data_IF_206249889456
#
_entry.id   IF_206249889456
#
_cell.length_a   1.000
_cell.length_b   1.000
_cell.length_c   1.000
_cell.angle_alpha   90.00
_cell.angle_beta   90.00
_cell.angle_gamma   90.00
#
_symmetry.space_group_name_H-M   'P 1'
#
loop_
_entity.id
_entity.type
_entity.pdbx_description
1 polymer ?
#
# COMPACT_ATOMS: atom_id res chain seq x y z
N UNK A 1 54.54 11.40 -30.22
CA UNK A 1 54.11 10.94 -31.87
C UNK A 1 53.07 12.35 -32.12
N UNK A 2 53.47 12.93 -33.69
CA UNK A 2 52.06 13.21 -34.33
C UNK A 2 51.47 14.77 -34.42
N UNK A 3 52.45 15.62 -34.78
CA UNK A 3 51.94 16.82 -35.68
C UNK A 3 50.69 17.07 -36.55
N UNK A 4 50.11 18.26 -36.69
CA UNK A 4 49.54 18.79 -38.15
C UNK A 4 48.53 17.93 -38.78
N UNK A 5 47.27 18.48 -39.43
CA UNK A 5 47.10 19.45 -40.12
C UNK A 5 45.98 20.36 -40.31
N UNK A 6 46.16 22.11 -40.62
CA UNK A 6 44.91 22.69 -40.93
C UNK A 6 43.54 22.29 -42.02
N UNK A 7 42.54 23.16 -41.69
CA UNK A 7 41.83 23.29 -43.08
C UNK A 7 41.42 25.13 -42.69
N UNK A 8 40.95 25.74 -43.60
CA UNK A 8 41.08 27.26 -43.36
C UNK A 8 39.37 27.38 -43.86
N UNK A 9 39.10 28.84 -43.71
CA UNK A 9 38.52 29.87 -44.66
C UNK A 9 36.98 29.65 -44.44
N UNK A 10 35.97 30.91 -44.34
CA UNK A 10 36.25 32.44 -44.91
C UNK A 10 35.11 33.20 -44.84
N UNK A 11 34.95 34.56 -44.63
CA UNK A 11 34.33 35.39 -44.89
C UNK A 11 32.83 35.78 -44.57
N UNK A 12 32.26 36.75 -44.24
CA UNK A 12 32.86 38.77 -44.85
C UNK A 12 31.95 39.83 -43.53
N UNK A 13 32.78 40.51 -43.31
CA UNK A 13 33.13 41.81 -43.20
C UNK A 13 31.89 42.67 -44.03
N UNK A 14 31.50 43.92 -43.40
CA UNK A 14 30.72 45.08 -43.62
C UNK A 14 30.71 45.68 -42.14
N UNK A 15 30.59 46.73 -41.78
CA UNK A 15 30.98 48.23 -42.25
C UNK A 15 31.12 48.87 -41.51
N UNK A 16 31.75 50.14 -40.86
CA UNK A 16 32.59 51.53 -40.76
C UNK A 16 31.63 51.87 -39.80
N UNK A 17 32.76 52.84 -39.12
CA UNK A 17 33.68 54.53 -38.90
C UNK A 17 32.37 55.13 -38.43
N UNK A 18 33.18 56.44 -37.92
CA UNK A 18 33.87 57.16 -37.39
C UNK A 18 34.09 58.01 -36.63
N UNK A 19 35.03 57.53 -35.67
CA UNK A 19 36.39 58.23 -35.42
C UNK A 19 35.88 59.69 -35.73
N UNK A 20 36.77 60.52 -34.06
CA UNK A 20 37.65 61.65 -34.78
C UNK A 20 38.26 61.90 -32.77
N UNK A 21 39.69 61.60 -32.78
CA UNK A 21 40.30 61.86 -31.76
C UNK A 21 40.74 63.63 -32.38
N UNK A 22 41.65 64.18 -30.95
CA UNK A 22 42.15 65.73 -31.35
C UNK A 22 42.73 66.17 -29.89
N UNK A 23 44.06 65.75 -30.31
CA UNK A 23 45.31 66.44 -29.31
C UNK A 23 45.16 68.09 -29.27
N UNK A 24 45.56 68.97 -28.24
CA UNK A 24 45.24 70.30 -28.37
C UNK A 24 45.96 70.31 -26.92
N UNK A 25 47.62 70.81 -27.33
CA UNK A 25 48.79 71.53 -26.76
C UNK A 25 47.84 73.33 -26.48
N UNK A 26 48.61 73.66 -25.02
CA UNK A 26 47.79 75.15 -25.08
C UNK A 26 48.73 75.67 -23.59
N UNK A 27 49.73 76.45 -23.18
CA UNK A 27 49.98 77.11 -22.60
C UNK A 27 50.01 78.70 -23.62
N UNK A 28 49.22 79.55 -21.77
CA UNK A 28 49.72 80.79 -22.21
C UNK A 28 49.44 81.57 -20.83
N UNK A 29 50.34 82.00 -20.31
CA UNK A 29 50.72 83.27 -19.29
C UNK A 29 49.66 84.78 -19.10
N UNK A 30 50.04 85.46 -18.32
CA UNK A 30 49.77 86.95 -17.81
C UNK A 30 48.28 86.58 -17.58
N UNK A 31 48.71 86.97 -15.69
CA UNK A 31 49.14 88.48 -15.58
C UNK A 31 47.45 88.76 -14.75
N UNK A 32 46.91 88.99 -13.58
CA UNK A 32 46.40 90.19 -12.74
C UNK A 32 46.91 90.53 -12.02
N UNK A 33 47.60 90.78 -11.70
CA UNK A 33 47.92 92.30 -10.24
C UNK A 33 46.98 92.60 -9.37
N UNK A 34 45.98 92.43 -8.65
CA UNK A 34 45.16 92.51 -8.06
C UNK A 34 45.76 92.84 -6.24
N UNK A 35 46.64 93.94 -6.59
CA UNK A 35 46.41 95.09 -5.42
C UNK A 35 46.16 94.01 -4.06
N UNK A 36 47.41 93.86 -3.45
CA UNK A 36 48.54 94.75 -2.42
C UNK A 36 47.75 95.98 -1.99
N UNK A 37 46.65 96.38 -1.98
CA UNK A 37 45.90 97.20 -1.58
C UNK A 37 44.67 97.15 -0.27
N UNK A 38 44.92 95.50 0.61
CA UNK A 38 44.60 95.20 1.70
C UNK A 38 45.48 94.72 3.03
N UNK A 39 46.16 95.68 3.22
CA UNK A 39 47.55 95.26 3.90
C UNK A 39 47.49 96.89 4.85
N UNK A 40 46.52 96.96 5.31
CA UNK A 40 45.89 98.73 6.61
C UNK A 40 44.71 98.60 6.95
N UNK A 41 44.44 96.97 7.30
CA UNK A 41 43.00 97.21 8.94
C UNK A 41 43.31 95.19 9.64
N UNK A 42 44.29 94.40 9.65
CA UNK A 42 43.99 93.69 10.68
C UNK A 42 45.94 93.39 10.74
N UNK A 43 45.93 93.20 11.66
CA UNK A 43 47.25 93.21 12.55
C UNK A 43 47.37 91.60 13.29
N UNK A 44 46.54 90.97 12.19
CA UNK A 44 46.71 89.42 13.01
C UNK A 44 47.18 88.81 11.76
N UNK A 45 48.34 87.71 12.15
CA UNK A 45 48.91 86.70 11.13
C UNK A 45 48.22 85.06 11.68
N UNK A 46 47.32 84.83 10.85
CA UNK A 46 47.35 82.91 11.22
C UNK A 46 48.30 81.90 11.87
N UNK A 47 48.20 81.62 13.07
CA UNK A 47 48.86 81.10 13.59
C UNK A 47 49.45 80.02 14.01
N UNK A 48 47.99 78.96 13.05
CA UNK A 48 47.71 77.53 13.56
C UNK A 48 47.25 77.46 11.75
N UNK A 49 47.71 76.12 11.04
CA UNK A 49 46.84 75.91 10.20
C UNK A 49 45.18 75.99 9.94
N UNK A 50 44.83 76.35 8.68
CA UNK A 50 43.53 76.05 8.82
C UNK A 50 42.98 74.99 8.83
N UNK A 51 41.86 74.41 9.93
CA UNK A 51 41.56 73.34 10.30
C UNK A 51 40.27 72.56 9.22
N UNK A 52 40.31 72.37 8.35
CA UNK A 52 39.58 71.15 7.29
C UNK A 52 39.25 69.83 8.11
N UNK A 53 38.12 69.63 9.02
CA UNK A 53 37.08 68.62 8.91
C UNK A 53 36.87 68.07 8.21
N UNK A 54 36.85 66.53 7.18
CA UNK A 54 36.34 65.97 6.62
C UNK A 54 34.58 65.09 7.23
N UNK A 55 33.82 65.50 6.68
CA UNK A 55 32.56 65.33 6.73
C UNK A 55 32.24 65.72 8.43
N UNK A 56 32.55 67.04 8.87
CA UNK A 56 32.59 67.38 10.11
C UNK A 56 32.23 69.12 10.08
N UNK A 57 31.98 69.93 11.05
CA UNK A 57 32.46 71.52 11.27
C UNK A 57 33.22 71.50 12.43
N UNK A 58 34.16 72.58 12.46
CA UNK A 58 34.59 72.80 13.43
C UNK A 58 34.13 74.58 13.69
N UNK A 59 34.06 74.53 14.91
CA UNK A 59 32.95 76.05 15.38
C UNK A 59 34.34 76.69 16.27
N UNK A 60 35.31 77.22 15.86
CA UNK A 60 36.14 78.05 16.39
C UNK A 60 35.99 79.35 17.50
N UNK A 61 36.64 79.52 18.59
CA UNK A 61 36.37 80.78 19.55
C UNK A 61 37.87 81.20 19.64
N UNK A 62 37.54 82.32 18.66
CA UNK A 62 38.73 83.69 19.06
C UNK A 62 38.44 84.26 20.83
N UNK A 63 40.10 84.41 21.40
CA UNK A 63 40.00 85.35 22.37
C UNK A 63 39.47 86.41 22.34
N UNK A 64 39.59 87.01 21.60
CA UNK A 64 39.48 88.55 21.73
C UNK A 64 37.98 88.74 20.25
N UNK A 65 37.93 87.78 19.41
CA UNK A 65 37.00 88.17 18.40
C UNK A 65 37.56 88.72 17.02
N UNK A 66 38.73 88.14 16.92
CA UNK A 66 39.65 88.24 15.80
C UNK A 66 39.34 88.32 14.49
N UNK A 67 39.20 88.43 13.29
CA UNK A 67 38.87 88.30 11.88
C UNK A 67 39.34 86.58 12.21
N UNK A 68 40.36 86.53 11.59
CA UNK A 68 41.47 84.86 11.57
C UNK A 68 40.97 83.69 12.70
N UNK A 69 40.45 82.94 12.44
CA UNK A 69 39.87 81.67 13.58
C UNK A 69 40.58 80.62 13.73
N UNK A 70 42.40 81.03 13.72
CA UNK A 70 43.26 80.06 13.91
C UNK A 70 44.33 80.60 14.16
N UNK A 71 44.42 82.12 15.66
CA UNK A 71 45.39 82.65 15.91
C UNK A 71 45.44 81.94 17.23
N UNK A 72 46.34 82.12 17.62
CA UNK A 72 47.70 81.49 19.32
C UNK A 72 46.38 81.71 19.91
N UNK A 73 45.87 80.16 20.85
CA UNK A 73 44.80 80.31 21.74
C UNK A 73 43.17 80.08 21.53
N UNK A 74 43.24 79.97 20.05
CA UNK A 74 41.61 79.67 19.72
C UNK A 74 41.22 78.56 19.85
N UNK A 75 40.20 78.27 20.43
CA UNK A 75 39.32 76.84 20.69
C UNK A 75 38.47 76.33 19.99
N UNK A 76 38.70 75.38 19.14
CA UNK A 76 37.25 75.05 18.46
C UNK A 76 36.85 73.83 18.97
N UNK A 77 35.68 73.91 19.03
CA UNK A 77 34.78 72.60 19.49
C UNK A 77 34.68 72.02 17.88
N UNK A 78 34.63 70.69 17.94
CA UNK A 78 34.25 69.90 16.68
C UNK A 78 33.30 68.84 16.92
N UNK A 79 32.73 68.78 15.61
CA UNK A 79 31.05 68.28 15.55
C UNK A 79 31.40 67.66 14.18
N UNK A 80 30.76 66.49 14.48
CA UNK A 80 30.62 65.29 12.75
C UNK A 80 29.55 65.50 12.94
N UNK A 81 29.23 65.73 10.99
CA UNK A 81 27.99 65.14 10.41
C UNK A 81 27.22 63.88 10.81
N UNK A 82 26.12 63.80 11.12
CA UNK A 82 25.08 62.93 11.30
C UNK A 82 25.45 61.33 10.46
N UNK A 83 25.98 60.58 10.84
CA UNK A 83 26.36 59.14 10.73
C UNK A 83 27.74 58.93 10.92
N UNK A 84 28.73 60.10 11.64
CA UNK A 84 29.97 60.36 11.44
C UNK A 84 30.28 60.17 13.26
N UNK A 85 31.38 59.36 13.71
CA UNK A 85 31.58 59.47 14.66
C UNK A 85 32.93 60.20 15.04
N UNK A 86 33.22 61.47 15.87
CA UNK A 86 34.43 61.50 16.39
C UNK A 86 36.09 61.31 17.07
N UNK A 87 36.80 60.63 16.78
CA UNK A 87 37.82 60.09 16.98
C UNK A 87 39.12 61.25 17.05
N UNK A 88 39.26 61.68 18.53
CA UNK A 88 40.11 62.18 18.50
C UNK A 88 39.68 63.46 19.92
N UNK A 89 40.13 64.35 20.48
CA UNK A 89 39.64 65.61 21.25
C UNK A 89 38.55 66.17 20.87
N UNK A 90 37.45 66.41 21.76
CA UNK A 90 36.53 67.53 21.28
C UNK A 90 36.73 68.59 20.87
N UNK A 91 37.33 69.22 21.45
CA UNK A 91 38.24 71.08 21.59
C UNK A 91 39.45 70.86 21.26
N UNK A 92 39.82 71.62 20.28
CA UNK A 92 41.05 71.74 19.74
C UNK A 92 41.53 73.04 20.28
N UNK A 93 43.02 73.41 20.69
CA UNK A 93 43.23 74.38 21.02
C UNK A 93 44.76 75.02 19.80
N UNK A 94 45.29 76.03 19.75
CA UNK A 94 45.96 76.71 18.59
C UNK A 94 47.04 76.51 19.97
N UNK A 95 47.81 76.02 19.58
CA UNK A 95 49.27 75.85 20.88
C UNK A 95 50.47 77.02 20.25
N UNK A 96 51.38 77.56 21.00
CA UNK A 96 52.81 78.37 20.57
C UNK A 96 53.32 77.32 19.41
N UNK A 97 53.07 76.28 19.71
CA UNK A 97 54.37 75.37 18.49
C UNK A 97 53.97 75.58 17.55
N UNK A 98 52.67 76.09 16.87
CA UNK A 98 52.55 76.56 15.63
C UNK A 98 51.29 75.58 15.16
N UNK A 99 51.15 74.46 16.19
CA UNK A 99 50.13 73.29 15.44
C UNK A 99 48.83 73.19 16.79
N UNK A 100 47.87 72.80 16.14
CA UNK A 100 46.69 72.00 17.09
C UNK A 100 47.26 71.00 18.03
N UNK A 101 46.46 71.44 18.99
CA UNK A 101 46.54 70.23 20.27
C UNK A 101 46.16 68.84 19.81
N UNK A 102 45.91 68.43 18.98
CA UNK A 102 45.83 67.36 18.37
C UNK A 102 45.25 66.77 17.42
N UNK A 103 44.95 65.78 16.48
CA UNK A 103 44.36 65.26 15.49
C UNK A 103 42.92 65.26 15.47
N UNK A 104 42.28 65.17 15.11
CA UNK A 104 40.29 65.09 14.81
C UNK A 104 40.13 63.70 13.07
N UNK A 105 39.43 63.19 13.16
CA UNK A 105 38.89 62.93 12.42
C UNK A 105 37.35 62.11 12.55
N UNK A 106 36.55 62.63 11.70
CA UNK A 106 35.07 62.03 11.53
C UNK A 106 35.39 60.94 11.24
N UNK A 107 35.60 60.14 11.49
CA UNK A 107 34.90 58.03 10.69
C UNK A 107 33.55 58.03 10.54
N UNK A 108 33.35 57.42 9.42
CA UNK A 108 31.55 57.01 9.09
C UNK A 108 31.35 55.70 10.64
N UNK A 109 30.29 56.43 10.92
CA UNK A 109 29.53 54.79 11.84
C UNK A 109 29.51 53.87 11.36
N UNK A 110 29.85 52.71 12.02
CA UNK A 110 29.58 51.54 11.35
C UNK A 110 28.76 50.34 11.92
N UNK A 111 27.38 49.37 11.63
CA UNK A 111 27.22 49.25 12.91
C UNK A 111 28.01 47.38 12.31
N UNK A 112 27.46 46.49 13.59
CA UNK A 112 27.75 44.98 13.70
C UNK A 112 27.66 44.39 12.35
N UNK A 113 28.22 43.53 11.74
CA UNK A 113 28.19 42.54 10.90
C UNK A 113 27.18 41.51 10.66
N UNK A 114 25.94 41.67 9.99
CA UNK A 114 25.12 40.60 10.11
C UNK A 114 25.52 39.71 9.50
N UNK A 115 24.86 39.05 10.61
CA UNK A 115 25.05 37.09 10.36
C UNK A 115 23.93 36.75 9.15
N UNK A 116 24.81 35.39 8.15
CA UNK A 116 23.97 34.91 7.09
C UNK A 116 23.00 34.25 7.62
N UNK A 117 21.52 34.48 7.35
CA UNK A 117 20.51 33.29 7.68
C UNK A 117 20.93 32.10 7.21
N UNK A 118 20.93 31.12 7.81
CA UNK A 118 20.81 29.35 7.36
C UNK A 118 19.24 29.53 5.67
N UNK A 119 19.38 28.92 4.95
CA UNK A 119 18.38 29.03 3.96
C UNK A 119 18.25 30.11 3.30
N UNK A 120 19.22 31.46 3.40
CA UNK A 120 18.50 32.65 2.77
C UNK A 120 20.15 33.39 3.00
N UNK A 121 19.83 34.97 2.58
CA UNK A 121 20.69 35.84 2.34
C UNK A 121 20.47 37.32 2.92
N UNK A 122 20.81 38.36 2.67
CA UNK A 122 20.66 39.71 3.37
C UNK A 122 21.35 40.33 1.78
N UNK A 123 20.80 41.85 1.03
CA UNK A 123 21.68 42.49 -0.11
C UNK A 123 21.54 43.53 1.13
N UNK A 124 23.09 44.91 1.03
CA UNK A 124 22.63 46.14 1.81
C UNK A 124 23.50 46.79 0.88
N UNK A 125 23.14 47.88 0.33
CA UNK A 125 23.05 49.24 -0.35
C UNK A 125 24.78 49.28 0.17
N UNK A 126 24.86 49.97 1.21
CA UNK A 126 26.26 50.28 1.20
C UNK A 126 26.69 49.74 2.68
N UNK A 127 26.71 48.45 2.60
CA UNK A 127 27.44 47.22 3.53
C UNK A 127 26.73 48.01 5.00
N UNK A 128 27.75 47.98 5.96
CA UNK A 128 27.04 48.14 7.52
C UNK A 128 27.27 49.34 8.04
N UNK A 129 27.31 50.58 6.86
CA UNK A 129 27.69 51.89 7.00
C UNK A 129 26.21 52.46 7.82
N UNK A 130 26.43 53.69 8.33
CA UNK A 130 25.14 54.47 9.55
C UNK A 130 24.36 54.41 7.63
N UNK A 131 23.11 54.60 8.29
CA UNK A 131 21.81 55.01 7.26
C UNK A 131 22.11 53.56 5.27
N UNK A 132 22.90 52.93 5.71
CA UNK A 132 22.66 51.36 4.86
C UNK A 132 21.48 50.92 5.15
N UNK A 133 20.40 50.61 4.27
CA UNK A 133 19.08 49.51 4.01
C UNK A 133 19.98 48.21 3.38
N UNK A 134 19.91 47.17 4.61
CA UNK A 134 19.52 45.98 3.95
C UNK A 134 18.22 44.88 3.82
N UNK A 135 18.09 44.54 2.84
CA UNK A 135 17.13 43.56 2.85
C UNK A 135 17.35 42.11 2.78
N UNK A 136 16.64 41.44 3.40
CA UNK A 136 16.42 39.90 3.74
C UNK A 136 16.00 39.34 2.89
N UNK A 137 16.46 38.12 2.26
CA UNK A 137 15.46 37.05 1.52
C UNK A 137 16.35 35.63 1.35
N UNK A 138 14.85 34.75 1.41
CA UNK A 138 15.10 33.56 1.76
C UNK A 138 15.04 32.33 0.44
N UNK A 139 15.61 31.06 0.73
CA UNK A 139 15.75 30.40 -0.62
C UNK A 139 13.95 30.29 -0.61
N UNK A 140 14.22 29.52 -2.20
CA UNK A 140 12.66 28.38 -2.30
C UNK A 140 12.21 27.71 -1.04
N UNK A 141 10.94 27.51 -0.52
CA UNK A 141 10.40 26.81 0.22
C UNK A 141 10.57 27.16 1.34
N UNK A 142 11.39 28.49 1.72
CA UNK A 142 11.29 29.16 2.75
C UNK A 142 10.49 30.32 2.99
N UNK A 143 10.51 30.51 4.53
CA UNK A 143 9.68 31.90 4.98
C UNK A 143 10.47 32.62 5.75
N UNK A 144 10.15 34.01 5.46
CA UNK A 144 11.07 34.94 6.48
C UNK A 144 10.24 35.42 7.35
N UNK A 145 10.92 34.97 8.50
CA UNK A 145 10.34 35.12 9.86
C UNK A 145 11.32 36.77 10.97
N UNK A 146 11.14 37.57 10.74
CA UNK A 146 11.79 38.92 11.27
C UNK A 146 11.49 40.33 10.58
N UNK A 147 12.14 41.08 10.81
CA UNK A 147 12.29 42.46 9.72
C UNK A 147 12.49 42.14 8.23
N UNK A 148 11.77 42.47 7.17
CA UNK A 148 12.66 42.43 6.07
C UNK A 148 13.26 43.35 5.63
N UNK A 149 13.70 44.82 6.72
CA UNK A 149 14.69 45.21 5.95
C UNK A 149 14.88 45.67 7.38
N UNK A 150 16.28 46.09 7.29
CA UNK A 150 17.20 46.85 8.63
C UNK A 150 17.84 47.43 8.15
N UNK A 151 17.89 49.06 8.71
CA UNK A 151 18.58 49.82 8.65
C UNK A 151 19.66 50.73 10.03
N UNK A 152 20.97 50.61 9.64
CA UNK A 152 22.02 51.23 10.45
C UNK A 152 21.92 52.44 11.31
N UNK A 153 21.52 52.19 12.25
CA UNK A 153 21.33 53.06 13.21
C UNK A 153 22.14 54.33 13.68
N UNK A 154 22.07 55.49 14.18
CA UNK A 154 23.21 56.37 14.53
C UNK A 154 23.63 55.99 15.77
N UNK A 155 23.00 55.24 16.97
CA UNK A 155 23.73 54.67 17.99
C UNK A 155 24.38 52.81 17.35
N UNK A 156 24.61 53.07 16.25
CA UNK A 156 25.53 51.93 15.87
C UNK A 156 24.86 50.39 15.86
N UNK A 157 23.37 50.24 15.92
CA UNK A 157 22.48 49.22 15.94
C UNK A 157 21.49 49.03 15.02
N UNK A 158 21.12 47.77 14.72
CA UNK A 158 20.21 47.81 12.72
C UNK A 158 18.62 47.95 14.22
N UNK A 159 18.13 48.77 13.31
CA UNK A 159 16.51 49.53 13.44
C UNK A 159 15.87 48.19 13.87
N UNK A 160 15.97 46.64 13.22
CA UNK A 160 15.56 45.77 13.92
C UNK A 160 15.52 44.77 14.16
N UNK A 161 14.75 43.84 14.42
CA UNK A 161 15.02 41.89 14.12
C UNK A 161 15.86 41.44 13.25
N UNK A 162 17.04 40.62 13.75
CA UNK A 162 17.61 39.58 12.75
C UNK A 162 16.67 38.87 12.30
N UNK A 163 16.47 39.00 10.87
CA UNK A 163 15.43 37.80 10.23
C UNK A 163 16.11 36.22 9.85
N UNK A 164 15.00 34.97 10.30
CA UNK A 164 15.38 34.17 10.44
C UNK A 164 14.55 33.49 8.79
N UNK A 165 15.17 32.20 8.16
CA UNK A 165 13.99 31.12 6.91
C UNK A 165 13.57 30.12 8.01
N UNK A 166 12.50 30.36 7.64
CA UNK A 166 12.08 29.24 8.59
C UNK A 166 11.09 28.37 7.39
N UNK A 167 11.47 26.60 7.31
CA UNK A 167 10.02 26.00 6.40
C UNK A 167 8.82 25.93 7.28
N UNK A 168 8.06 26.25 6.39
CA UNK A 168 6.53 26.22 6.74
C UNK A 168 5.50 25.56 6.04
N UNK A 169 6.37 25.16 4.61
CA UNK A 169 5.11 24.33 3.73
C UNK A 169 5.39 22.93 4.42
N UNK A 170 4.06 21.97 3.83
CA UNK A 170 4.27 20.66 4.41
C UNK A 170 4.19 20.24 3.19
N UNK A 171 5.27 18.97 3.38
CA UNK A 171 5.81 18.06 1.94
C UNK A 171 4.42 17.56 1.05
N UNK A 172 4.61 17.63 -0.15
CA UNK A 172 3.07 17.06 -0.64
C UNK A 172 3.71 15.33 -0.83
N UNK A 173 2.57 14.57 -0.85
CA UNK A 173 2.79 13.32 -1.16
C UNK A 173 2.03 13.44 -2.26
N UNK A 174 1.94 11.78 -3.50
CA UNK A 174 1.25 12.22 -4.67
C UNK A 174 0.65 10.27 -3.80
N UNK A 175 -0.63 10.27 -3.94
CA UNK A 175 -1.21 9.27 -3.65
C UNK A 175 -1.25 8.39 -4.64
N UNK A 176 -1.23 6.80 -4.53
CA UNK A 176 -1.45 5.73 -5.66
C UNK A 176 -2.61 5.93 -5.99
N UNK A 177 -3.02 5.48 -7.24
CA UNK A 177 -4.43 5.34 -7.74
C UNK A 177 -4.99 4.01 -6.39
N UNK A 178 -6.77 4.28 -6.29
CA UNK A 178 -7.27 3.13 -5.46
C UNK A 178 -7.43 2.24 -6.48
N UNK A 179 -6.95 0.81 -6.22
CA UNK A 179 -7.00 -0.12 -6.55
C UNK A 179 -8.14 -0.94 -6.31
N UNK A 180 -9.03 -1.64 -6.79
CA UNK A 180 -10.18 -2.30 -6.70
C UNK A 180 -9.35 -3.97 -7.49
N UNK A 181 -9.42 -4.91 -6.49
CA UNK A 181 -9.03 -6.35 -7.01
C UNK A 181 -10.32 -7.12 -6.42
N UNK A 182 -10.03 -8.65 -7.29
CA UNK A 182 -11.07 -9.26 -7.04
C UNK A 182 -10.67 -10.21 -6.17
N UNK A 183 -10.94 -11.44 -5.53
CA UNK A 183 -9.99 -12.10 -4.67
C UNK A 183 -9.56 -13.14 -5.82
N UNK A 184 -8.72 -13.93 -5.52
CA UNK A 184 -7.87 -15.32 -6.34
C UNK A 184 -9.16 -16.27 -6.25
N UNK A 185 -8.92 -17.20 -7.62
CA UNK A 185 -9.66 -18.49 -7.38
C UNK A 185 -9.56 -19.35 -6.12
N UNK A 186 -10.58 -19.70 -5.78
CA UNK A 186 -10.97 -20.69 -4.67
C UNK A 186 -10.16 -20.03 -3.38
N UNK A 187 -10.24 -19.05 -2.99
CA UNK A 187 -9.87 -17.90 -1.50
C UNK A 187 -10.73 -16.70 -1.75
N UNK A 188 -10.56 -16.04 -0.71
CA UNK A 188 -11.50 -14.82 -0.58
C UNK A 188 -10.26 -13.43 -0.02
N UNK A 189 -8.78 -13.78 -0.53
CA UNK A 189 -8.01 -12.44 -0.66
C UNK A 189 -7.09 -12.63 -2.17
N UNK A 190 -6.76 -11.35 -2.28
CA UNK A 190 -6.72 -10.69 -3.52
C UNK A 190 -4.34 -10.07 -2.94
N UNK A 191 -3.82 -10.62 -3.70
CA UNK A 191 -2.77 -10.03 -3.45
C UNK A 191 -2.38 -8.76 -4.45
N UNK A 192 -2.10 -7.96 -3.98
CA UNK A 192 -2.85 -6.36 -4.24
C UNK A 192 -0.75 -5.29 -4.26
N UNK A 193 -0.38 -4.98 -5.24
CA UNK A 193 0.45 -3.94 -5.34
C UNK A 193 0.78 -2.96 -5.64
N UNK A 194 1.65 -1.54 -5.47
CA UNK A 194 1.61 -0.68 -5.38
C UNK A 194 2.65 0.14 -5.40
N UNK A 195 2.96 1.47 -6.04
CA UNK A 195 4.75 1.78 -6.05
C UNK A 195 5.01 2.80 -4.61
N UNK A 196 5.57 2.83 -3.79
CA UNK A 196 5.49 3.41 -2.86
C UNK A 196 5.74 4.77 -3.08
N UNK A 197 5.02 5.91 -2.71
CA UNK A 197 4.70 6.79 -2.81
C UNK A 197 5.87 7.65 -2.69
N UNK A 198 6.65 8.65 -3.09
CA UNK A 198 7.38 9.55 -3.14
C UNK A 198 7.16 10.97 -2.00
N UNK A 199 7.79 11.87 -1.55
CA UNK A 199 7.29 12.98 -1.13
C UNK A 199 8.14 13.98 -1.65
N UNK A 200 7.73 15.21 -2.08
CA UNK A 200 8.05 16.44 -2.60
C UNK A 200 7.95 17.85 -1.72
N UNK A 201 9.19 17.74 -1.73
CA UNK A 201 9.05 19.61 -0.80
C UNK A 201 9.84 20.75 -1.09
N UNK A 202 9.27 21.48 -1.26
CA UNK A 202 9.80 22.99 -1.81
C UNK A 202 11.69 23.31 -1.49
N UNK A 203 11.35 23.06 -0.17
CA UNK A 203 12.93 23.69 0.69
C UNK A 203 13.65 22.29 0.88
N UNK A 204 13.39 21.06 0.75
CA UNK A 204 13.93 19.73 0.69
C UNK A 204 14.25 18.93 -0.08
N UNK A 205 13.24 18.87 -1.78
CA UNK A 205 13.48 18.12 -2.38
C UNK A 205 12.82 17.46 -2.23
N UNK A 206 13.37 16.15 -2.49
CA UNK A 206 12.44 14.48 -2.54
C UNK A 206 13.21 13.69 -1.38
N UNK A 207 11.65 13.38 -0.78
CA UNK A 207 11.57 12.74 0.56
C UNK A 207 11.32 11.38 0.46
N UNK A 208 12.33 10.38 0.58
CA UNK A 208 12.40 8.66 0.71
C UNK A 208 11.64 8.07 1.52
N UNK A 209 11.49 8.48 3.03
CA UNK A 209 11.73 7.83 4.01
C UNK A 209 9.90 8.30 4.27
N UNK A 210 9.36 7.42 4.27
CA UNK A 210 8.02 7.37 4.27
C UNK A 210 7.88 6.45 4.97
N UNK A 211 6.43 6.64 5.72
CA UNK A 211 5.96 5.95 6.99
C UNK A 211 4.65 5.14 6.89
N UNK A 212 4.71 3.82 6.55
CA UNK A 212 3.14 3.18 5.70
C UNK A 212 2.76 2.51 7.54
N UNK A 213 1.35 3.36 7.21
CA UNK A 213 0.10 2.54 8.16
C UNK A 213 -0.72 1.41 7.56
N UNK A 214 -0.59 0.41 7.36
CA UNK A 214 -1.62 -0.98 7.11
C UNK A 214 -1.17 -1.74 6.81
N UNK A 215 -1.24 -2.73 5.91
CA UNK A 215 -0.73 -3.80 5.29
C UNK A 215 0.04 -3.51 4.02
N UNK A 216 1.28 -3.64 3.89
CA UNK A 216 1.82 -3.43 2.75
C UNK A 216 2.01 -4.02 1.49
N UNK A 217 2.17 -3.50 0.53
CA UNK A 217 1.85 -3.79 -0.81
C UNK A 217 2.84 -5.16 -1.26
N UNK A 218 2.04 -6.05 -1.99
CA UNK A 218 2.37 -7.53 -2.48
C UNK A 218 2.29 -8.30 -0.90
N UNK A 219 1.28 -8.06 -0.43
CA UNK A 219 0.58 -8.67 0.60
C UNK A 219 -0.51 -9.32 0.72
N UNK A 220 -1.16 -10.44 1.31
CA UNK A 220 -2.73 -10.75 0.69
C UNK A 220 -3.99 -10.00 1.63
N UNK A 221 -4.75 -9.47 1.24
CA UNK A 221 -6.07 -8.30 1.92
C UNK A 221 -7.02 -9.64 1.32
N UNK A 222 -7.73 -9.56 2.73
CA UNK A 222 -9.12 -9.85 2.95
C UNK A 222 -10.11 -9.45 2.03
N UNK A 223 -11.37 -9.86 1.90
CA UNK A 223 -12.39 -9.18 1.49
C UNK A 223 -12.58 -8.13 2.26
N UNK A 224 -12.93 -6.59 1.71
CA UNK A 224 -13.36 -5.34 2.29
C UNK A 224 -12.41 -4.35 2.16
N UNK A 225 -12.80 -3.52 2.55
CA UNK A 225 -11.96 -1.65 2.48
C UNK A 225 -11.04 -1.44 3.47
N UNK A 226 -9.48 -1.65 2.56
CA UNK A 226 -8.16 -1.64 3.78
C UNK A 226 -8.32 -0.20 3.53
N UNK A 227 -7.79 0.63 4.34
CA UNK A 227 -7.33 2.04 4.28
C UNK A 227 -6.13 1.91 4.91
N UNK A 228 -5.17 2.74 3.37
CA UNK A 228 -3.56 2.90 3.23
C UNK A 228 -3.10 3.95 3.49
N UNK A 229 -2.45 4.45 4.52
CA UNK A 229 -2.12 5.75 4.71
C UNK A 229 -0.23 5.87 4.86
N UNK A 230 0.15 6.67 4.38
CA UNK A 230 1.53 6.96 4.00
C UNK A 230 1.69 8.59 4.81
N UNK A 231 3.16 8.47 5.41
CA UNK A 231 3.06 9.88 6.04
C UNK A 231 4.28 10.10 5.76
N UNK A 232 5.01 11.67 5.45
CA UNK A 232 6.49 11.53 5.59
C UNK A 232 6.51 13.00 6.25
N UNK A 233 7.83 13.32 6.93
CA UNK A 233 8.09 14.31 7.46
C UNK A 233 9.27 15.36 6.89
N UNK A 234 9.51 16.43 6.43
CA UNK A 234 10.22 16.62 5.69
C UNK A 234 11.27 16.92 7.16
N UNK A 235 12.31 18.33 7.11
CA UNK A 235 13.49 18.32 7.53
C UNK A 235 12.87 19.63 8.84
N UNK A 236 11.73 20.47 9.08
CA UNK A 236 11.68 21.35 9.51
C UNK A 236 10.73 20.61 10.35
N UNK A 237 10.31 18.97 10.48
CA UNK A 237 9.12 18.60 10.75
C UNK A 237 7.34 18.69 10.49
N UNK A 238 7.19 19.35 9.72
CA UNK A 238 6.45 19.47 9.21
C UNK A 238 5.68 18.22 8.36
N UNK A 239 3.75 18.06 8.17
CA UNK A 239 3.82 16.16 8.38
C UNK A 239 2.97 16.58 7.22
N UNK A 240 3.59 15.52 6.09
CA UNK A 240 2.52 14.86 4.65
C UNK A 240 2.18 13.69 5.21
N UNK A 241 0.37 13.90 4.59
CA UNK A 241 -0.29 12.43 4.45
C UNK A 241 -1.16 12.20 3.12
N UNK A 242 -0.42 10.95 2.51
CA UNK A 242 -1.08 10.63 1.50
C UNK A 242 -2.47 9.17 2.74
N UNK A 243 -3.83 9.26 2.09
CA UNK A 243 -4.92 8.05 2.50
C UNK A 243 -4.86 8.10 1.19
N UNK A 244 -5.26 6.29 0.80
CA UNK A 244 -5.89 5.56 -0.39
C UNK A 244 -6.56 4.46 0.48
N UNK A 245 -7.37 3.61 -0.74
CA UNK A 245 -8.28 2.35 0.09
C UNK A 245 -7.80 1.33 -1.01
N UNK A 246 -7.96 -0.01 -0.87
CA UNK A 246 -7.16 -0.46 -0.96
C UNK A 246 -8.97 -1.57 -1.04
N UNK A 247 -9.45 -1.95 -2.27
CA UNK A 247 -11.00 -2.65 -1.93
C UNK A 247 -11.01 -4.20 -2.55
N UNK A 248 -10.92 -4.96 -2.16
CA UNK A 248 -11.43 -6.01 -2.38
C UNK A 248 -12.44 -6.82 -2.05
N UNK A 249 -12.66 -7.42 -3.48
CA UNK A 249 -14.19 -7.71 -3.51
C UNK A 249 -14.06 -9.25 -4.28
N UNK A 250 -15.15 -10.01 -3.26
CA UNK A 250 -14.77 -11.40 -3.37
C UNK A 250 -16.29 -11.59 -4.30
N UNK A 251 -16.44 -12.46 -5.39
CA UNK A 251 -16.99 -12.39 -6.76
C UNK A 251 -17.97 -14.08 -5.82
N UNK A 252 -19.39 -14.31 -5.70
CA UNK A 252 -20.35 -15.10 -5.30
C UNK A 252 -20.98 -16.05 -6.36
N UNK A 253 -21.18 -17.07 -6.19
CA UNK A 253 -22.29 -17.89 -7.48
C UNK A 253 -23.65 -18.11 -6.09
N UNK A 254 -24.27 -18.40 -7.05
CA UNK A 254 -25.82 -18.66 -6.23
C UNK A 254 -25.28 -20.36 -5.44
N UNK A 255 -25.72 -19.94 -3.98
CA UNK A 255 -25.52 -21.18 -3.01
C UNK A 255 -26.21 -22.18 -3.33
N UNK A 256 -25.44 -23.44 -4.20
CA UNK A 256 -25.85 -24.80 -4.01
C UNK A 256 -26.33 -25.49 -3.15
N UNK A 257 -27.63 -26.08 -3.36
CA UNK A 257 -27.99 -26.83 -2.56
C UNK A 257 -27.80 -28.71 -3.04
N UNK A 258 -27.82 -29.62 -1.76
CA UNK A 258 -27.64 -31.08 -2.00
C UNK A 258 -28.72 -31.15 -2.82
N UNK A 259 -28.35 -32.03 -3.93
CA UNK A 259 -29.68 -32.83 -4.57
C UNK A 259 -30.23 -33.91 -3.76
N UNK A 260 -31.73 -33.59 -4.20
CA UNK A 260 -32.45 -34.83 -3.69
C UNK A 260 -31.97 -35.97 -3.17
N UNK A 261 -31.70 -37.14 -2.60
CA UNK A 261 -31.13 -38.55 -2.28
C UNK A 261 -29.59 -38.50 -2.52
N UNK A 262 -28.95 -37.33 -1.98
CA UNK A 262 -27.62 -37.28 -2.58
C UNK A 262 -26.72 -35.98 -1.60
N UNK A 263 -25.55 -35.70 -1.79
CA UNK A 263 -24.76 -35.09 -0.81
C UNK A 263 -23.78 -34.02 -1.58
N UNK A 264 -23.23 -32.68 -1.23
CA UNK A 264 -22.29 -32.01 -1.65
C UNK A 264 -21.34 -31.52 -1.12
N UNK A 265 -20.17 -31.18 -1.68
CA UNK A 265 -18.72 -30.92 -1.01
C UNK A 265 -18.20 -29.77 -1.46
N UNK A 266 -18.28 -29.08 -0.76
CA UNK A 266 -17.60 -27.62 -1.88
C UNK A 266 -16.53 -27.56 -1.15
N UNK A 267 -15.22 -26.42 -1.70
CA UNK A 267 -13.97 -26.11 -1.30
C UNK A 267 -14.46 -24.74 -0.99
N UNK A 268 -13.45 -23.69 -0.79
CA UNK A 268 -13.05 -22.30 -0.21
C UNK A 268 -14.68 -21.89 0.63
N UNK A 269 -15.15 -20.88 0.33
CA UNK A 269 -16.33 -20.78 1.24
C UNK A 269 -17.69 -21.33 0.21
N UNK A 270 -17.55 -22.07 -0.13
CA UNK A 270 -18.69 -22.92 -0.46
C UNK A 270 -19.28 -22.57 -2.10
N UNK A 271 -19.49 -20.75 -2.14
CA UNK A 271 -19.79 -20.59 -3.42
C UNK A 271 -18.82 -19.07 -3.86
N UNK A 272 -17.56 -18.89 -3.74
CA UNK A 272 -17.05 -17.90 -4.17
C UNK A 272 -16.40 -18.15 -5.32
N UNK A 273 -15.39 -17.44 -6.11
CA UNK A 273 -15.34 -17.03 -7.20
C UNK A 273 -14.22 -18.59 -7.37
N UNK A 274 -14.15 -19.82 -8.12
CA UNK A 274 -13.08 -21.03 -8.05
C UNK A 274 -13.36 -22.05 -6.98
N UNK A 275 -15.13 -21.41 -6.38
CA UNK A 275 -15.16 -22.73 -5.45
C UNK A 275 -15.57 -23.84 -6.24
N UNK A 276 -15.02 -24.94 -6.02
CA UNK A 276 -15.35 -26.37 -6.61
C UNK A 276 -16.46 -27.03 -5.82
N UNK A 277 -17.49 -27.44 -5.87
CA UNK A 277 -18.42 -28.62 -5.52
C UNK A 277 -18.69 -29.64 -5.92
N UNK A 278 -18.23 -30.66 -5.18
CA UNK A 278 -18.36 -31.81 -5.62
C UNK A 278 -19.73 -32.37 -5.30
N UNK A 279 -20.45 -33.50 -5.80
CA UNK A 279 -21.64 -33.86 -5.87
C UNK A 279 -21.40 -35.40 -5.81
N UNK A 280 -22.31 -36.22 -4.85
CA UNK A 280 -22.61 -37.68 -5.17
C UNK A 280 -23.47 -37.90 -4.21
N UNK A 281 -24.05 -39.26 -4.71
CA UNK A 281 -25.39 -39.78 -4.26
C UNK A 281 -25.27 -40.63 -3.21
N UNK A 282 -26.64 -41.14 -2.41
CA UNK A 282 -26.59 -41.60 -1.44
C UNK A 282 -26.92 -43.49 -2.02
N UNK A 283 -26.27 -44.52 -1.51
CA UNK A 283 -26.16 -45.61 -2.14
C UNK A 283 -27.31 -46.55 -2.71
N UNK A 284 -27.22 -46.12 -3.58
CA UNK A 284 -28.54 -46.82 -4.93
C UNK A 284 -29.38 -46.11 -5.90
N UNK A 285 -28.79 -44.42 -5.61
CA UNK A 285 -28.88 -43.91 -6.79
C UNK A 285 -28.08 -43.32 -7.68
N UNK A 286 -27.83 -43.39 -8.81
CA UNK A 286 -26.40 -42.65 -9.40
C UNK A 286 -26.99 -41.49 -10.20
N UNK A 287 -25.87 -40.67 -10.02
CA UNK A 287 -25.39 -38.76 -10.33
C UNK A 287 -25.62 -38.95 -11.76
N UNK A 288 -26.80 -38.26 -12.13
CA UNK A 288 -26.93 -38.02 -13.79
C UNK A 288 -26.27 -36.09 -13.30
N UNK A 289 -25.61 -35.73 -14.71
CA UNK A 289 -25.02 -34.01 -14.67
C UNK A 289 -24.03 -34.13 -14.09
N UNK A 290 -23.26 -33.52 -14.13
CA UNK A 290 -22.30 -32.84 -13.13
C UNK A 290 -21.66 -33.47 -12.26
N UNK A 291 -20.49 -34.11 -11.87
CA UNK A 291 -20.09 -34.46 -10.89
C UNK A 291 -19.36 -33.66 -9.84
N UNK A 292 -19.09 -32.76 -10.38
CA UNK A 292 -18.34 -31.35 -9.81
C UNK A 292 -18.55 -29.91 -10.91
N UNK A 293 -19.18 -29.12 -9.88
CA UNK A 293 -19.38 -27.78 -10.65
C UNK A 293 -18.63 -26.77 -10.04
N UNK A 294 -17.87 -26.09 -10.59
CA UNK A 294 -17.19 -24.69 -10.81
C UNK A 294 -17.82 -23.14 -10.95
N UNK A 295 -17.75 -22.36 -9.80
CA UNK A 295 -17.96 -21.08 -9.94
C UNK A 295 -17.33 -20.40 -10.67
N UNK A 296 -17.79 -20.00 -11.91
CA UNK A 296 -16.99 -19.57 -12.93
C UNK A 296 -17.03 -17.50 -12.63
N UNK A 297 -16.35 -16.91 -13.27
CA UNK A 297 -16.38 -15.70 -12.94
C UNK A 297 -17.48 -14.60 -13.38
N UNK A 298 -18.25 -15.25 -14.71
CA UNK A 298 -19.33 -14.51 -14.69
C UNK A 298 -20.65 -15.20 -13.72
N UNK A 299 -20.36 -15.40 -12.39
CA UNK A 299 -21.22 -15.42 -11.76
C UNK A 299 -21.74 -16.60 -11.58
N UNK A 300 -22.14 -18.07 -13.01
CA UNK A 300 -22.38 -18.57 -13.08
C UNK A 300 -21.55 -19.97 -12.30
N UNK A 301 -22.30 -20.93 -12.26
CA UNK A 301 -21.69 -22.80 -12.30
C UNK A 301 -21.67 -23.20 -13.50
N UNK A 302 -20.12 -23.99 -13.50
CA UNK A 302 -20.09 -24.91 -14.76
C UNK A 302 -20.54 -26.40 -15.22
N UNK A 303 -20.86 -26.18 -15.72
CA UNK A 303 -21.45 -28.09 -16.34
C UNK A 303 -23.05 -28.20 -16.01
N UNK A 304 -23.38 -29.36 -15.65
CA UNK A 304 -25.11 -29.47 -15.58
C UNK A 304 -25.37 -29.72 -14.24
N UNK A 305 -26.46 -29.45 -13.81
CA UNK A 305 -27.11 -29.24 -12.46
C UNK A 305 -27.18 -30.56 -12.16
N UNK A 306 -26.85 -31.27 -11.24
CA UNK A 306 -26.69 -32.84 -11.12
C UNK A 306 -27.89 -33.38 -10.14
N UNK A 307 -28.39 -34.62 -10.53
CA UNK A 307 -29.50 -34.81 -9.78
C UNK A 307 -29.26 -36.25 -9.78
N UNK A 308 -29.76 -37.14 -8.23
CA UNK A 308 -29.37 -38.32 -7.66
C UNK A 308 -30.82 -39.39 -8.29
N UNK A 309 -30.62 -39.94 -9.68
CA UNK A 309 -31.57 -40.99 -10.27
C UNK A 309 -31.55 -42.08 -9.51
N UNK A 310 -32.46 -43.20 -8.74
CA UNK A 310 -32.41 -44.29 -8.68
C UNK A 310 -32.06 -45.46 -9.36
N UNK A 311 -30.57 -45.84 -9.07
CA UNK A 311 -30.21 -47.11 -9.71
C UNK A 311 -30.59 -47.93 -10.68
N UNK A 312 -30.53 -48.02 -11.79
CA UNK A 312 -31.16 -49.34 -12.59
C UNK A 312 -30.91 -50.62 -12.89
N UNK A 313 -31.15 -51.36 -11.65
CA UNK A 313 -30.41 -52.59 -11.89
C UNK A 313 -31.05 -53.75 -12.91
N UNK A 314 -30.07 -53.93 -14.03
CA UNK A 314 -30.21 -54.53 -15.35
C UNK A 314 -30.39 -56.25 -14.72
N UNK A 315 -31.50 -56.65 -14.86
CA UNK A 315 -31.21 -58.63 -14.01
C UNK A 315 -31.61 -59.30 -15.63
N UNK A 316 -31.35 -58.39 -17.12
CA UNK A 316 -31.09 -59.67 -17.96
C UNK A 316 -29.80 -59.72 -18.39
N UNK A 317 -28.92 -60.13 -17.50
CA UNK A 317 -27.84 -59.90 -17.82
C UNK A 317 -27.32 -61.69 -17.78
N UNK A 318 -26.43 -61.76 -18.45
CA UNK A 318 -25.99 -63.45 -18.72
C UNK A 318 -25.39 -64.25 -17.84
N UNK A 319 -24.35 -63.23 -17.36
CA UNK A 319 -24.03 -64.19 -15.90
C UNK A 319 -24.13 -63.63 -14.32
N UNK A 320 -24.31 -64.44 -13.33
CA UNK A 320 -24.19 -63.68 -12.03
C UNK A 320 -23.35 -62.88 -11.48
N UNK A 321 -21.43 -62.94 -12.15
CA UNK A 321 -20.85 -62.02 -12.07
C UNK A 321 -21.24 -60.70 -12.43
N UNK A 322 -21.53 -60.28 -13.70
CA UNK A 322 -22.17 -59.08 -14.22
C UNK A 322 -23.53 -58.61 -13.31
N UNK A 323 -24.07 -59.62 -12.84
CA UNK A 323 -25.05 -58.87 -12.12
C UNK A 323 -24.53 -58.47 -10.44
N UNK A 324 -23.55 -58.88 -9.83
CA UNK A 324 -22.66 -58.44 -8.94
C UNK A 324 -22.14 -57.44 -9.27
N UNK A 325 -21.11 -57.25 -10.32
CA UNK A 325 -20.63 -56.07 -10.30
C UNK A 325 -21.60 -54.95 -10.67
N UNK A 326 -22.74 -54.66 -10.57
CA UNK A 326 -23.80 -53.70 -10.77
C UNK A 326 -23.84 -52.98 -9.21
N UNK A 327 -23.38 -53.60 -8.14
CA UNK A 327 -23.84 -53.27 -6.86
C UNK A 327 -22.05 -53.05 -6.39
N UNK A 328 -20.98 -53.14 -6.91
CA UNK A 328 -19.78 -52.90 -6.52
C UNK A 328 -19.28 -51.49 -6.66
N UNK A 329 -18.84 -51.22 -5.31
CA UNK A 329 -18.59 -49.80 -4.23
C UNK A 329 -19.66 -48.96 -4.29
N UNK A 330 -21.47 -49.32 -4.39
CA UNK A 330 -22.46 -48.72 -4.60
C UNK A 330 -23.56 -49.08 -3.21
N UNK A 331 -23.62 -50.35 -3.59
CA UNK A 331 -24.84 -50.82 -2.72
C UNK A 331 -23.97 -52.71 -1.87
N UNK A 332 -24.34 -52.82 -0.61
CA UNK A 332 -24.25 -54.19 0.08
C UNK A 332 -25.59 -55.09 -0.70
N UNK A 333 -25.38 -56.48 -0.05
CA UNK A 333 -26.41 -57.33 -0.29
C UNK A 333 -26.88 -58.00 0.81
N UNK A 334 -27.87 -58.28 0.49
CA UNK A 334 -28.75 -59.08 1.61
C UNK A 334 -29.37 -60.21 0.99
N UNK A 335 -28.68 -61.76 0.59
CA UNK A 335 -29.56 -62.64 -0.21
C UNK A 335 -30.31 -63.28 0.85
N UNK A 336 -31.37 -63.85 0.51
CA UNK A 336 -32.38 -64.37 1.38
C UNK A 336 -32.63 -65.61 0.36
N UNK A 337 -32.14 -66.66 0.45
CA UNK A 337 -32.30 -68.27 0.31
C UNK A 337 -32.86 -69.44 0.43
N UNK A 338 -33.97 -69.51 0.17
CA UNK A 338 -35.29 -70.69 0.54
C UNK A 338 -35.37 -71.57 -0.08
N UNK A 339 -35.93 -73.23 0.11
CA UNK A 339 -36.05 -73.80 -1.20
C UNK A 339 -38.05 -73.95 -1.19
N UNK A 340 -38.57 -73.25 -0.22
CA UNK A 340 -40.04 -73.19 -0.80
C UNK A 340 -40.26 -71.62 -0.21
N UNK A 341 -41.28 -71.17 -1.15
CA UNK A 341 -42.15 -70.21 -0.62
C UNK A 341 -42.90 -70.22 0.85
N UNK A 342 -43.59 -71.39 1.19
CA UNK A 342 -43.99 -71.41 2.55
C UNK A 342 -43.09 -71.76 3.48
N UNK A 343 -41.59 -71.49 3.23
CA UNK A 343 -40.81 -72.01 4.43
C UNK A 343 -40.61 -70.83 5.41
N UNK A 344 -40.73 -71.49 7.05
CA UNK A 344 -41.46 -70.50 8.04
C UNK A 344 -40.31 -69.67 8.37
N UNK A 345 -39.46 -70.17 8.30
CA UNK A 345 -38.03 -68.70 8.35
C UNK A 345 -37.86 -67.89 7.38
N UNK A 346 -38.26 -68.07 5.76
CA UNK A 346 -38.21 -67.05 5.20
C UNK A 346 -39.68 -66.13 5.44
N UNK A 347 -40.64 -66.53 5.41
CA UNK A 347 -41.84 -65.49 6.16
C UNK A 347 -41.29 -65.10 7.18
N UNK A 348 -40.97 -65.45 7.90
CA UNK A 348 -40.36 -64.37 9.19
C UNK A 348 -39.61 -63.63 8.91
N UNK A 349 -37.97 -63.46 8.40
CA UNK A 349 -37.43 -62.91 7.94
C UNK A 349 -38.06 -61.52 7.06
N UNK A 350 -38.65 -61.79 6.03
CA UNK A 350 -39.71 -60.44 5.29
C UNK A 350 -40.19 -59.89 5.84
N UNK A 351 -40.75 -60.34 6.97
CA UNK A 351 -41.72 -59.71 7.95
C UNK A 351 -40.89 -58.93 8.61
N UNK A 352 -39.87 -59.48 9.57
CA UNK A 352 -39.06 -58.45 10.40
C UNK A 352 -38.39 -57.38 9.22
N UNK A 353 -37.75 -57.71 8.10
CA UNK A 353 -37.48 -56.57 7.15
C UNK A 353 -38.21 -55.39 6.77
N UNK A 354 -39.85 -55.58 6.38
CA UNK A 354 -40.68 -55.13 5.95
C UNK A 354 -40.54 -53.55 7.38
N UNK A 355 -40.92 -53.54 8.25
CA UNK A 355 -40.84 -52.11 8.92
C UNK A 355 -39.85 -51.71 9.10
N UNK A 356 -38.11 -52.49 8.74
CA UNK A 356 -36.93 -51.89 9.00
C UNK A 356 -36.40 -51.31 7.16
N UNK A 357 -37.41 -50.89 6.30
CA UNK A 357 -37.00 -50.65 4.67
C UNK A 357 -35.99 -49.31 4.73
N UNK A 358 -36.51 -48.23 5.90
CA UNK A 358 -35.26 -47.47 6.10
C UNK A 358 -34.42 -47.46 6.83
N UNK A 359 -34.24 -48.26 7.17
CA UNK A 359 -32.93 -48.62 8.28
C UNK A 359 -32.11 -49.55 6.67
N UNK A 360 -32.92 -50.22 6.32
CA UNK A 360 -31.88 -50.63 5.19
C UNK A 360 -31.18 -50.03 3.89
N UNK A 361 -32.43 -49.22 3.80
CA UNK A 361 -32.19 -47.95 2.98
C UNK A 361 -30.78 -46.91 3.03
N UNK A 362 -30.77 -46.35 4.53
CA UNK A 362 -29.71 -45.46 5.05
C UNK A 362 -28.11 -46.35 4.85
N UNK A 363 -27.84 -47.81 5.49
CA UNK A 363 -27.31 -49.04 4.91
C UNK A 363 -26.93 -49.27 3.33
N UNK A 364 -27.83 -48.63 2.64
CA UNK A 364 -27.37 -48.89 1.28
C UNK A 364 -27.54 -50.51 1.34
N UNK A 365 -28.74 -51.08 1.61
CA UNK A 365 -28.46 -52.79 1.62
C UNK A 365 -29.45 -52.43 0.31
N UNK A 366 -29.73 -53.34 -0.58
CA UNK A 366 -30.09 -54.75 -1.65
C UNK A 366 -30.82 -55.82 -1.04
N UNK A 367 -31.96 -56.39 -1.02
CA UNK A 367 -32.39 -57.21 -0.64
C UNK A 367 -32.92 -58.45 -2.08
N UNK A 368 -32.22 -58.97 -2.11
CA UNK A 368 -32.31 -60.16 -2.89
C UNK A 368 -33.01 -61.23 -2.29
N UNK A 369 -33.68 -62.28 -3.13
CA UNK A 369 -34.60 -63.22 -2.42
C UNK A 369 -34.35 -64.41 -3.60
N UNK A 370 -33.83 -65.33 -3.19
CA UNK A 370 -33.90 -66.76 -3.41
C UNK A 370 -34.63 -67.97 -3.54
N UNK A 371 -36.23 -68.05 -4.08
CA UNK A 371 -37.05 -68.99 -3.93
C UNK A 371 -37.12 -70.00 -4.72
N UNK A 372 -37.37 -71.09 -4.19
CA UNK A 372 -37.43 -72.57 -4.50
C UNK A 372 -36.01 -73.55 -5.06
N UNK A 373 -36.19 -74.53 -5.78
CA UNK A 373 -35.14 -75.25 -6.02
C UNK A 373 -35.12 -75.30 -7.44
N UNK A 374 -34.07 -75.11 -8.33
CA UNK A 374 -34.07 -75.84 -10.07
C UNK A 374 -35.07 -77.04 -9.97
N UNK A 375 -35.84 -76.79 -10.92
CA UNK A 375 -36.05 -76.03 -12.47
C UNK A 375 -36.79 -75.01 -12.06
N UNK A 376 -37.69 -74.81 -10.82
CA UNK A 376 -39.13 -74.39 -11.01
C UNK A 376 -38.34 -73.14 -9.64
N UNK A 377 -36.92 -72.99 -9.20
CA UNK A 377 -36.46 -71.91 -8.66
C UNK A 377 -36.78 -69.91 -9.23
N UNK A 378 -36.87 -69.46 -8.41
CA UNK A 378 -37.32 -67.91 -9.06
C UNK A 378 -36.59 -66.64 -8.11
N UNK A 379 -35.39 -65.94 -8.99
CA UNK A 379 -34.76 -65.20 -7.92
C UNK A 379 -36.14 -63.35 -7.81
N UNK A 380 -35.71 -62.67 -6.67
CA UNK A 380 -36.55 -60.98 -7.08
C UNK A 380 -35.37 -60.38 -6.52
N UNK A 381 -35.50 -58.85 -6.96
CA UNK A 381 -34.56 -57.68 -6.95
C UNK A 381 -35.51 -56.52 -6.58
N UNK A 382 -36.57 -56.66 -5.56
CA UNK A 382 -37.66 -55.82 -5.46
C UNK A 382 -38.48 -56.03 -6.42
N UNK A 383 -38.94 -55.35 -7.17
CA UNK A 383 -39.93 -55.85 -8.45
C UNK A 383 -39.58 -56.33 -9.32
N UNK A 384 -38.26 -56.15 -9.42
CA UNK A 384 -37.93 -57.35 -10.78
C UNK A 384 -37.38 -58.70 -10.61
N UNK A 385 -37.62 -59.77 -11.03
CA UNK A 385 -37.78 -61.30 -11.22
C UNK A 385 -36.48 -61.36 -11.83
N UNK A 386 -35.44 -62.33 -11.46
CA UNK A 386 -34.47 -62.95 -11.81
C UNK A 386 -34.67 -64.16 -12.48
N UNK A 387 -33.97 -64.35 -13.93
CA UNK A 387 -33.94 -65.65 -14.60
C UNK A 387 -33.97 -67.44 -13.70
N UNK A 388 -34.63 -68.00 -14.10
CA UNK A 388 -33.96 -69.13 -13.18
C UNK A 388 -32.50 -69.67 -13.21
N UNK A 389 -32.39 -68.99 -14.27
CA UNK A 389 -30.91 -69.89 -15.11
C UNK A 389 -30.02 -68.66 -13.99
N UNK A 390 -29.97 -67.60 -13.71
CA UNK A 390 -29.34 -66.54 -13.38
C UNK A 390 -29.27 -66.87 -11.45
N UNK A 391 -30.38 -67.32 -10.76
CA UNK A 391 -30.72 -67.59 -9.60
C UNK A 391 -30.10 -68.81 -9.22
N UNK A 392 -29.57 -69.56 -10.63
CA UNK A 392 -29.20 -70.78 -10.16
C UNK A 392 -27.56 -70.33 -9.77
N UNK A 393 -27.15 -69.86 -10.83
CA UNK A 393 -25.93 -69.24 -11.32
C UNK A 393 -25.42 -68.45 -9.86
N UNK A 394 -25.83 -67.37 -9.00
CA UNK A 394 -26.09 -67.10 -7.84
C UNK A 394 -25.71 -67.55 -6.66
N UNK A 395 -26.77 -69.08 -6.61
CA UNK A 395 -26.35 -69.79 -5.75
C UNK A 395 -24.67 -70.55 -6.07
N UNK A 396 -24.22 -70.86 -7.07
CA UNK A 396 -23.42 -71.90 -7.49
C UNK A 396 -22.22 -70.87 -6.99
N UNK A 397 -22.44 -69.59 -7.46
CA UNK A 397 -21.28 -68.50 -7.58
C UNK A 397 -20.89 -68.52 -5.81
N UNK A 398 -21.79 -68.37 -5.00
CA UNK A 398 -21.65 -68.03 -3.76
C UNK A 398 -22.05 -69.38 -2.71
N UNK A 399 -22.36 -70.35 -3.20
CA UNK A 399 -22.26 -71.59 -2.43
C UNK A 399 -23.00 -71.41 -1.30
N UNK A 400 -24.19 -71.34 -1.81
CA UNK A 400 -25.57 -71.27 -0.76
C UNK A 400 -26.16 -72.45 -1.28
N UNK A 401 -26.85 -73.18 -0.20
CA UNK A 401 -27.61 -74.07 0.09
C UNK A 401 -28.78 -74.43 -0.07
N UNK A 402 -29.22 -75.02 -1.27
CA UNK A 402 -30.41 -75.17 -2.35
C UNK A 402 -31.79 -75.83 -1.15
N UNK A 403 -31.19 -76.63 -0.26
CA UNK A 403 -32.58 -77.02 0.23
C UNK A 403 -32.56 -77.12 1.96
N UNK A 404 -31.97 -75.76 2.15
CA UNK A 404 -32.17 -74.79 3.67
C UNK A 404 -32.38 -73.68 3.35
N UNK A 405 -32.92 -72.57 4.72
CA UNK A 405 -32.86 -71.20 4.71
C UNK A 405 -31.50 -71.37 4.98
N UNK A 406 -31.27 -69.68 4.03
CA UNK A 406 -30.00 -69.19 4.21
C UNK A 406 -29.58 -68.00 3.29
N UNK A 407 -29.12 -67.15 5.15
CA UNK A 407 -29.45 -65.64 4.95
C UNK A 407 -27.42 -65.46 4.69
N UNK A 408 -27.28 -64.57 3.28
CA UNK A 408 -25.53 -64.06 3.07
C UNK A 408 -25.67 -62.76 3.10
N UNK A 409 -24.86 -62.01 3.63
CA UNK A 409 -24.29 -60.13 3.98
C UNK A 409 -23.27 -60.30 3.10
N UNK A 410 -23.04 -59.41 1.98
CA UNK A 410 -22.24 -59.16 1.20
C UNK A 410 -22.03 -57.84 1.44
N UNK A 411 -20.65 -57.14 1.52
CA UNK A 411 -20.02 -55.91 1.69
C UNK A 411 -20.48 -55.27 0.30
N UNK A 412 -20.20 -53.71 0.10
CA UNK A 412 -20.00 -53.02 -1.18
C UNK A 412 -18.58 -53.63 -2.38
N UNK A 413 -17.72 -54.35 -1.52
CA UNK A 413 -16.72 -54.83 -2.57
C UNK A 413 -17.05 -56.55 -2.87
N UNK A 414 -18.11 -57.08 -2.65
CA UNK A 414 -18.77 -58.20 -2.99
C UNK A 414 -17.75 -59.57 -2.28
N UNK A 415 -17.75 -58.64 -0.96
CA UNK A 415 -16.74 -59.81 -0.17
C UNK A 415 -18.33 -60.41 0.69
N UNK A 416 -18.41 -62.03 0.51
CA UNK A 416 -18.60 -62.50 1.40
C UNK A 416 -18.71 -62.25 3.62
N UNK A 417 -19.48 -61.87 3.71
CA UNK A 417 -18.86 -61.13 5.64
C UNK A 417 -19.80 -62.36 6.67
N UNK A 418 -21.03 -62.69 6.36
CA UNK A 418 -21.66 -63.41 7.54
C UNK A 418 -22.82 -64.28 6.83
N UNK A 419 -22.91 -65.51 7.72
CA UNK A 419 -23.90 -66.29 6.65
C UNK A 419 -25.10 -66.71 7.87
N UNK A 420 -26.44 -66.82 8.02
CA UNK A 420 -27.31 -66.93 8.81
C UNK A 420 -28.05 -68.36 8.47
N UNK A 421 -28.38 -69.32 9.41
CA UNK A 421 -28.97 -70.47 9.14
C UNK A 421 -30.21 -70.82 9.32
N UNK A 422 -30.76 -69.13 10.23
CA UNK A 422 -32.11 -68.78 10.63
C UNK A 422 -31.85 -67.26 10.35
N UNK A 423 -33.68 -67.21 10.85
CA UNK A 423 -33.79 -65.33 10.64
C UNK A 423 -32.90 -64.63 11.68
N UNK A 424 -32.22 -63.93 11.23
CA UNK A 424 -32.06 -63.03 11.78
C UNK A 424 -32.53 -61.19 12.07
N UNK A 425 -32.22 -60.76 12.83
CA UNK A 425 -33.25 -59.67 13.46
C UNK A 425 -32.42 -58.10 12.51
N UNK A 426 -33.45 -57.33 12.66
CA UNK A 426 -32.75 -55.99 11.69
C UNK A 426 -31.61 -55.54 12.62
N UNK A 427 -31.99 -55.62 13.92
CA UNK A 427 -31.05 -55.31 15.09
C UNK A 427 -29.37 -55.46 14.54
N UNK A 428 -29.26 -57.17 14.63
CA UNK A 428 -28.42 -57.42 14.46
C UNK A 428 -27.47 -57.53 13.25
N UNK A 429 -28.32 -57.28 12.05
CA UNK A 429 -27.99 -57.05 10.53
C UNK A 429 -27.30 -55.74 10.81
N UNK A 430 -28.03 -54.98 11.36
CA UNK A 430 -27.71 -53.67 11.11
C UNK A 430 -26.23 -53.42 12.11
N UNK A 431 -25.94 -54.07 13.43
CA UNK A 431 -25.17 -53.57 13.60
C UNK A 431 -23.81 -54.55 13.45
N UNK A 432 -24.03 -55.63 12.67
CA UNK A 432 -22.62 -55.80 11.58
C UNK A 432 -22.47 -55.18 10.52
N UNK A 433 -23.50 -54.80 10.11
CA UNK A 433 -22.89 -53.65 8.40
C UNK A 433 -22.37 -52.70 9.44
N UNK A 434 -22.92 -52.43 10.27
CA UNK A 434 -22.06 -50.72 10.85
C UNK A 434 -20.76 -50.99 11.98
N UNK A 435 -19.96 -52.20 11.29
CA UNK A 435 -18.69 -52.44 11.68
C UNK A 435 -17.55 -52.47 10.64
N UNK A 436 -18.63 -52.18 9.34
CA UNK A 436 -18.14 -52.30 7.99
C UNK A 436 -17.24 -51.18 7.75
N UNK A 437 -15.81 -50.68 7.38
CA UNK A 437 -15.12 -49.95 7.34
C UNK A 437 -16.08 -48.86 6.24
N UNK A 438 -16.26 -49.01 4.65
CA UNK A 438 -17.20 -47.83 4.46
C UNK A 438 -18.41 -47.26 5.04
N UNK A 439 -19.11 -48.55 5.95
CA UNK A 439 -20.07 -48.20 6.72
C UNK A 439 -19.93 -46.80 7.63
N UNK A 440 -18.74 -47.07 8.59
CA UNK A 440 -18.44 -45.86 9.33
C UNK A 440 -18.08 -44.77 8.97
N UNK A 441 -17.72 -44.08 7.59
CA UNK A 441 -17.27 -43.14 6.84
C UNK A 441 -18.64 -42.48 5.96
N UNK A 442 -19.50 -43.51 5.68
CA UNK A 442 -20.73 -43.43 5.43
C UNK A 442 -21.96 -42.60 6.82
N UNK A 443 -21.20 -42.96 8.09
CA UNK A 443 -21.98 -42.93 9.68
C UNK A 443 -21.70 -41.24 9.84
N UNK A 444 -20.44 -40.73 9.47
CA UNK A 444 -20.12 -39.58 10.19
C UNK A 444 -20.38 -39.05 8.68
N UNK A 445 -20.47 -38.81 7.66
CA UNK A 445 -21.35 -37.85 6.95
C UNK A 445 -22.76 -37.89 7.05
N UNK A 446 -23.60 -38.71 7.32
CA UNK A 446 -25.30 -38.72 7.69
C UNK A 446 -25.41 -37.90 9.34
N UNK A 447 -24.18 -38.46 9.91
CA UNK A 447 -24.65 -37.44 11.38
C UNK A 447 -24.10 -35.81 10.96
N UNK A 448 -23.65 -35.39 9.92
CA UNK A 448 -23.12 -34.07 9.28
C UNK A 448 -24.67 -33.18 8.84
N UNK A 449 -25.87 -34.28 8.58
CA UNK A 449 -26.67 -34.13 7.27
C UNK A 449 -27.77 -34.00 8.13
N UNK A 450 -27.94 -34.65 9.60
CA UNK A 450 -28.86 -34.51 10.51
C UNK A 450 -29.85 -36.01 10.03
N UNK A 451 -29.76 -36.61 8.90
CA UNK A 451 -30.18 -38.02 8.34
C UNK A 451 -30.52 -38.90 9.16
N UNK A 452 -31.76 -38.99 9.69
CA UNK A 452 -32.04 -40.48 10.54
C UNK A 452 -33.17 -41.08 10.38
N UNK A 453 -33.45 -42.35 10.55
CA UNK A 453 -34.99 -43.01 10.49
C UNK A 453 -35.65 -42.58 11.58
N UNK A 454 -37.02 -42.04 11.68
CA UNK A 454 -37.64 -42.07 13.06
C UNK A 454 -37.85 -43.45 13.80
#
# INVERSE_FOLDING_TARGET
MGSCWLRLAALLALGARASLEYEGSGYSPLEDDEDVYARNRYKETPWCSPIKVKHGYANCRTPQGEYYKNVLGTRCDIRCQKGYELHGPHQLICQSSKRWSGKVLCKQKRCPTLSMPTNGGFKCLDGAYFGSRCEYYCSPGYQLKGDRIVTCMDNKVWSGRPAACIDTEPPRIQCPSVKEKTAEPNKLTARVFWDTPEGRDTADGILTDVILKGLPPGSHFPEGDHKIQYTVYDRAENKGTCKFLVKVRVRRCVKLNAPDNGYIKCSGDGNNYGATCEFSCIGGYELQGSPARVCQYNLGWSGVEPTCAPMNINVNVRTAAALLDQFYEKRRLLIISTPTAANFFYRMQLGMLQPAQCGLDLRHVTVVELVGVFPAQIGRIGVKLLPPSLALQLRLLLRIPHYNFNIVVMDKHGMDKERYPFPATPAELFALIDKFPLRKDEMKLQAEIGQSCP
#
